data_IF_023856755208
#
_entry.id   IF_023856755208
#
_cell.length_a   1.000
_cell.length_b   1.000
_cell.length_c   1.000
_cell.angle_alpha   90.00
_cell.angle_beta   90.00
_cell.angle_gamma   90.00
#
_symmetry.space_group_name_H-M   'P 1'
#
loop_
_entity.id
_entity.type
_entity.pdbx_description
1 polymer ?
#
# COMPACT_ATOMS: atom_id res chain seq x y z
N UNK A 1 16.68 6.44 25.46
CA UNK A 1 15.82 6.70 24.43
C UNK A 1 14.77 5.29 23.73
N UNK A 2 13.34 6.22 23.83
CA UNK A 2 12.24 5.13 24.02
C UNK A 2 12.03 4.61 22.00
N UNK A 3 12.26 3.59 21.55
CA UNK A 3 12.02 3.25 20.33
C UNK A 3 10.17 3.05 19.89
N UNK A 4 9.90 4.13 19.46
CA UNK A 4 8.76 4.87 18.89
C UNK A 4 8.40 3.07 17.72
N UNK A 5 7.72 2.78 17.87
CA UNK A 5 6.95 2.29 16.91
C UNK A 5 5.34 2.20 16.25
N UNK A 6 5.46 2.04 15.17
CA UNK A 6 4.09 2.48 14.07
C UNK A 6 2.78 0.96 14.15
N UNK A 7 2.16 1.59 14.61
CA UNK A 7 0.67 0.96 15.15
C UNK A 7 -0.21 1.13 14.17
N UNK A 8 -0.78 0.16 13.66
CA UNK A 8 -1.57 -0.14 12.08
C UNK A 8 -2.90 -0.57 12.68
N UNK A 9 -4.37 0.01 12.30
CA UNK A 9 -5.89 0.00 12.64
C UNK A 9 -5.91 0.03 11.16
N UNK A 10 -6.68 -1.51 10.94
CA UNK A 10 -7.44 -1.74 10.00
C UNK A 10 -8.74 -0.96 10.15
N UNK A 11 -9.58 -1.05 9.09
CA UNK A 11 -11.06 -0.74 9.06
C UNK A 11 -11.93 -1.25 8.02
N UNK A 12 -12.92 -1.55 7.69
CA UNK A 12 -13.91 -2.03 6.45
C UNK A 12 -14.59 -3.46 6.80
N UNK A 13 -15.26 -4.21 6.14
CA UNK A 13 -15.63 -5.65 6.22
C UNK A 13 -14.56 -6.53 6.53
N UNK A 14 -13.02 -6.48 5.70
CA UNK A 14 -12.07 -7.43 5.54
C UNK A 14 -11.30 -7.38 6.82
N UNK A 15 -11.51 -6.62 7.40
CA UNK A 15 -10.56 -5.94 8.88
C UNK A 15 -10.23 -6.87 9.77
N UNK A 16 -11.00 -7.96 9.79
CA UNK A 16 -10.87 -8.87 10.57
C UNK A 16 -9.71 -10.43 10.18
N UNK A 17 -9.44 -10.50 8.73
CA UNK A 17 -9.12 -11.57 7.92
C UNK A 17 -7.95 -11.46 8.02
N UNK A 18 -7.41 -13.22 8.20
CA UNK A 18 -6.64 -14.05 8.66
C UNK A 18 -5.32 -13.11 7.51
N UNK A 19 -4.39 -12.70 8.01
CA UNK A 19 -3.38 -12.23 7.74
C UNK A 19 -2.76 -13.72 6.63
N UNK A 20 -2.23 -13.34 5.22
CA UNK A 20 -2.43 -14.14 4.27
C UNK A 20 -0.47 -13.87 3.95
N UNK A 21 0.63 -14.91 3.71
CA UNK A 21 1.83 -14.92 2.91
C UNK A 21 1.06 -14.57 1.49
N UNK A 22 1.60 -13.39 1.14
CA UNK A 22 1.86 -13.25 -0.42
C UNK A 22 2.63 -13.99 -1.47
N UNK A 23 3.59 -14.70 -1.12
CA UNK A 23 4.83 -16.03 -1.63
C UNK A 23 3.86 -16.99 -1.99
N UNK A 24 2.91 -17.54 -1.07
CA UNK A 24 2.02 -18.36 -1.04
C UNK A 24 1.04 -18.61 -2.31
N UNK A 25 0.24 -16.75 -2.32
CA UNK A 25 -0.65 -16.91 -3.02
C UNK A 25 0.12 -16.86 -3.94
N UNK A 26 1.23 -15.85 -5.13
CA UNK A 26 1.32 -16.36 -6.18
C UNK A 26 1.93 -17.51 -6.76
N UNK A 27 2.11 -18.72 -5.67
CA UNK A 27 2.42 -19.82 -6.29
C UNK A 27 0.44 -20.69 -6.31
N UNK A 28 -0.35 -20.58 -5.58
CA UNK A 28 -1.59 -20.74 -5.82
C UNK A 28 -2.61 -20.93 -6.76
N UNK A 29 -2.09 -19.67 -7.65
CA UNK A 29 -3.34 -19.41 -8.76
C UNK A 29 -2.79 -18.40 -9.77
N UNK A 30 -1.96 -19.17 -10.98
CA UNK A 30 -0.93 -18.95 -12.05
C UNK A 30 -1.97 -18.03 -13.01
N UNK A 31 -3.23 -18.18 -12.61
CA UNK A 31 -4.40 -17.96 -13.52
C UNK A 31 -4.74 -16.36 -13.02
N UNK A 32 -4.36 -16.30 -11.70
CA UNK A 32 -5.03 -14.53 -11.43
C UNK A 32 -3.65 -13.52 -11.51
N UNK A 33 -2.61 -13.91 -12.50
CA UNK A 33 -1.60 -13.41 -13.24
C UNK A 33 -2.21 -12.03 -14.38
N UNK A 34 -3.54 -12.66 -14.84
CA UNK A 34 -3.60 -12.23 -15.97
C UNK A 34 -5.26 -11.33 -15.75
N UNK A 35 -6.28 -12.66 -15.24
CA UNK A 35 -7.73 -12.52 -15.25
C UNK A 35 -8.04 -11.40 -14.23
N UNK A 36 -7.96 -10.87 -13.15
CA UNK A 36 -8.37 -9.94 -11.95
C UNK A 36 -8.38 -8.73 -12.87
N UNK A 37 -7.02 -8.32 -14.22
CA UNK A 37 -7.37 -7.01 -15.06
C UNK A 37 -8.69 -6.90 -15.20
N UNK A 38 -9.70 -7.93 -15.70
CA UNK A 38 -10.70 -7.30 -16.23
C UNK A 38 -11.93 -7.59 -15.60
N UNK A 39 -12.36 -8.49 -14.77
CA UNK A 39 -13.27 -8.28 -13.56
C UNK A 39 -12.88 -7.20 -12.80
N UNK A 40 -12.49 -6.56 -11.80
CA UNK A 40 -12.69 -5.37 -11.13
C UNK A 40 -12.81 -3.84 -12.14
N UNK A 41 -12.45 -3.35 -13.36
CA UNK A 41 -12.30 -2.60 -14.65
C UNK A 41 -14.06 -2.94 -14.66
N UNK A 42 -14.92 -3.87 -14.80
CA UNK A 42 -15.95 -4.10 -14.85
C UNK A 42 -17.08 -3.86 -13.75
N UNK A 43 -16.93 -3.60 -12.71
CA UNK A 43 -17.71 -3.24 -11.30
C UNK A 43 -18.20 -1.81 -11.58
N UNK A 44 -19.11 -1.59 -12.10
CA UNK A 44 -19.91 -0.35 -12.55
C UNK A 44 -20.59 -0.23 -10.91
N UNK A 45 -20.32 1.26 -10.46
CA UNK A 45 -20.68 1.87 -8.87
C UNK A 45 -22.27 1.76 -9.59
N UNK A 46 -22.51 0.22 -8.80
CA UNK A 46 -24.16 0.05 -8.67
C UNK A 46 -24.73 0.93 -7.77
N UNK A 47 -25.53 2.13 -8.18
CA UNK A 47 -26.89 2.70 -7.77
C UNK A 47 -27.56 2.11 -6.52
N UNK A 48 -27.65 1.96 -5.33
CA UNK A 48 -29.48 1.64 -4.58
C UNK A 48 -29.75 0.45 -4.83
N UNK A 49 -29.09 -0.27 -3.98
CA UNK A 49 -30.25 -0.91 -3.19
C UNK A 49 -30.84 -1.03 -1.78
N UNK A 50 -31.66 -0.54 -1.94
CA UNK A 50 -31.73 -0.38 -0.11
C UNK A 50 -32.75 -1.51 0.64
N UNK A 51 -31.50 -2.66 1.08
CA UNK A 51 -31.62 -3.89 1.76
C UNK A 51 -30.93 -3.84 3.36
N UNK A 52 -31.44 -3.70 4.67
CA UNK A 52 -31.20 -3.10 6.00
C UNK A 52 -29.93 -3.63 6.39
N UNK A 53 -28.81 -3.44 5.99
CA UNK A 53 -27.41 -3.90 5.94
C UNK A 53 -26.68 -3.17 8.05
N UNK A 54 -26.88 -4.19 8.08
CA UNK A 54 -26.45 -3.72 9.76
C UNK A 54 -24.56 -4.23 9.69
N UNK A 55 -24.67 -2.54 9.71
CA UNK A 55 -23.17 -2.02 10.43
C UNK A 55 -22.09 -2.64 10.31
N UNK A 56 -21.39 -3.62 9.18
CA UNK A 56 -20.86 -4.68 8.81
C UNK A 56 -19.65 -3.33 8.15
N UNK A 57 -19.78 -2.05 8.64
CA UNK A 57 -18.66 -0.80 7.46
C UNK A 57 -17.45 -0.36 8.48
N UNK A 58 -17.96 -0.71 9.81
CA UNK A 58 -17.46 -0.14 11.19
C UNK A 58 -16.46 -1.04 11.94
N UNK A 59 -16.65 -2.41 11.08
CA UNK A 59 -15.33 -3.36 11.79
C UNK A 59 -13.67 -2.51 11.61
N UNK A 60 -13.42 -2.29 13.27
CA UNK A 60 -12.37 -1.43 13.34
C UNK A 60 -10.68 -2.62 14.17
N UNK A 61 -10.23 -3.22 13.54
CA UNK A 61 -9.22 -3.88 14.17
C UNK A 61 -7.87 -3.47 14.08
N UNK A 62 -7.33 -3.25 15.71
CA UNK A 62 -5.73 -2.72 15.76
C UNK A 62 -4.56 -4.36 15.63
N UNK A 63 -4.10 -4.19 14.82
CA UNK A 63 -3.15 -5.28 14.97
C UNK A 63 -2.49 -5.11 15.83
N UNK A 64 -2.62 -6.74 16.78
CA UNK A 64 -1.91 -7.16 18.07
C UNK A 64 -0.13 -6.49 17.88
N UNK A 65 0.61 -6.51 16.35
CA UNK A 65 1.59 -6.59 16.39
C UNK A 65 2.03 -4.95 15.96
N UNK A 66 3.18 -4.73 16.31
CA UNK A 66 4.13 -3.00 16.18
C UNK A 66 4.85 -3.23 14.65
N UNK A 67 4.98 -2.62 14.04
CA UNK A 67 6.38 -2.10 12.94
C UNK A 67 7.36 -1.49 14.33
N UNK A 68 9.05 -1.81 14.14
CA UNK A 68 9.89 -1.17 14.26
C UNK A 68 10.00 -0.32 13.40
N UNK A 69 10.09 -0.49 12.17
CA UNK A 69 11.14 0.14 11.06
C UNK A 69 10.18 1.06 10.17
N UNK A 70 9.33 0.22 9.77
CA UNK A 70 8.57 0.30 8.01
C UNK A 70 7.01 -0.44 8.26
N UNK A 71 6.46 -0.14 7.78
CA UNK A 71 4.51 -0.54 7.07
C UNK A 71 4.82 -0.52 5.56
N UNK A 72 4.49 -1.62 5.14
CA UNK A 72 4.37 -1.61 3.74
C UNK A 72 3.13 -1.19 2.96
N UNK A 73 2.55 -0.81 2.38
CA UNK A 73 0.98 -1.09 1.54
C UNK A 73 0.80 -0.95 0.42
N UNK A 74 0.21 -1.99 0.01
CA UNK A 74 0.05 -1.95 -1.57
C UNK A 74 -0.43 -3.01 -2.13
N UNK A 75 -0.78 -3.32 -3.54
CA UNK A 75 -1.36 -4.71 -4.28
C UNK A 75 -0.62 -5.25 -3.87
N UNK A 76 -1.71 -6.89 -3.73
CA UNK A 76 -0.98 -8.19 -3.34
C UNK A 76 -0.01 -8.62 -5.15
N UNK A 77 -0.52 -8.30 -5.81
CA UNK A 77 0.52 -8.74 -6.92
C UNK A 77 1.21 -7.12 -7.21
N UNK A 78 2.73 -7.28 -7.63
CA UNK A 78 3.80 -6.51 -7.09
C UNK A 78 3.90 -5.67 -8.75
N UNK A 79 2.86 -6.71 -10.09
CA UNK A 79 3.28 -5.80 -11.33
C UNK A 79 1.62 -4.91 -11.44
N UNK A 80 1.27 -4.96 -10.61
CA UNK A 80 -0.39 -3.69 -10.34
C UNK A 80 -0.19 -2.92 -10.19
N UNK A 81 -0.55 -1.58 -10.74
CA UNK A 81 -0.49 -0.09 -9.49
C UNK A 81 -1.33 -0.25 -8.61
N UNK A 82 -0.99 0.52 -7.59
CA UNK A 82 -1.73 0.45 -6.26
C UNK A 82 -2.42 2.03 -6.94
N UNK A 83 -3.81 2.33 -6.36
CA UNK A 83 -4.11 3.39 -6.10
C UNK A 83 -4.90 3.73 -4.98
N UNK A 84 -4.52 4.40 -4.44
CA UNK A 84 -5.36 4.61 -3.03
C UNK A 84 -5.61 6.49 -2.79
N UNK A 85 -6.74 6.71 -1.70
CA UNK A 85 -6.34 8.14 -1.02
C UNK A 85 -5.95 7.90 0.39
N UNK A 86 -5.15 9.07 0.38
CA UNK A 86 -4.22 9.11 1.50
C UNK A 86 -4.50 10.61 1.99
N UNK A 87 -4.63 10.74 3.29
CA UNK A 87 -5.20 11.68 4.63
C UNK A 87 -4.14 11.40 5.70
N UNK A 88 -3.75 12.91 5.69
CA UNK A 88 -3.17 13.10 7.32
C UNK A 88 -3.48 13.82 8.09
N UNK A 89 -4.24 13.33 9.29
CA UNK A 89 -4.52 14.03 10.72
C UNK A 89 -5.83 14.51 9.70
N UNK A 90 -6.84 14.27 8.80
CA UNK A 90 -7.87 14.18 9.04
C UNK A 90 -8.00 15.33 7.55
N UNK A 91 -6.81 15.33 7.31
CA UNK A 91 -6.63 16.62 5.95
C UNK A 91 -7.73 16.23 4.62
N UNK A 92 -8.10 17.03 3.77
CA UNK A 92 -8.40 16.31 2.36
C UNK A 92 -7.37 15.60 1.85
N UNK A 93 -8.53 14.45 1.57
CA UNK A 93 -8.15 13.16 0.77
C UNK A 93 -7.62 13.09 -0.49
N UNK A 94 -6.15 13.19 -0.70
CA UNK A 94 -5.43 13.22 -2.40
C UNK A 94 -5.31 11.69 -2.58
N UNK A 95 -6.00 11.53 -3.96
CA UNK A 95 -5.67 10.51 -4.80
C UNK A 95 -4.22 10.51 -5.44
N UNK A 96 -3.52 9.32 -5.05
CA UNK A 96 -2.49 8.60 -5.48
C UNK A 96 -2.21 7.17 -6.34
N UNK A 97 -1.14 7.38 -7.36
CA UNK A 97 -0.98 5.97 -7.99
C UNK A 97 0.36 6.20 -7.90
N UNK A 98 0.84 4.56 -7.29
CA UNK A 98 2.30 3.97 -7.48
C UNK A 98 1.97 2.73 -7.03
N UNK A 99 3.54 2.27 -6.98
CA UNK A 99 4.08 0.47 -6.72
C UNK A 99 3.90 0.62 -5.32
N UNK A 100 3.05 1.61 -4.30
CA UNK A 100 2.86 1.26 -2.67
C UNK A 100 3.27 2.29 -2.28
N UNK A 101 2.88 2.54 -1.14
CA UNK A 101 3.27 3.57 0.33
C UNK A 101 3.92 2.73 1.32
N UNK A 102 5.06 3.54 1.66
CA UNK A 102 6.15 2.74 2.62
C UNK A 102 5.93 4.00 3.72
N UNK A 103 5.90 3.93 4.65
CA UNK A 103 5.86 4.68 6.24
C UNK A 103 7.28 4.03 7.36
N UNK A 104 7.96 4.38 7.42
CA UNK A 104 8.58 4.11 8.45
C UNK A 104 9.27 5.53 9.35
N UNK A 105 9.49 4.84 10.15
CA UNK A 105 9.90 5.53 11.86
C UNK A 105 10.98 6.00 11.89
N UNK A 106 11.67 7.52 12.57
CA UNK A 106 12.71 8.17 12.47
C UNK A 106 13.83 7.08 12.42
N UNK A 107 13.92 5.53 13.09
CA UNK A 107 14.92 4.70 13.11
C UNK A 107 15.21 3.78 11.70
N UNK A 108 13.91 3.98 11.46
CA UNK A 108 13.50 2.78 9.62
C UNK A 108 13.80 3.94 8.78
N UNK A 109 14.23 5.21 8.86
CA UNK A 109 14.74 5.93 7.66
C UNK A 109 16.11 5.60 7.33
N UNK A 110 16.83 4.84 7.56
CA UNK A 110 18.20 4.05 7.33
C UNK A 110 18.00 3.05 6.79
N UNK A 111 16.60 2.12 6.57
CA UNK A 111 16.79 1.02 6.44
C UNK A 111 16.39 1.19 5.08
N UNK A 112 14.96 0.03 4.43
CA UNK A 112 14.27 0.05 3.75
C UNK A 112 14.62 0.96 2.74
N UNK A 113 13.39 2.22 3.69
CA UNK A 113 13.14 3.58 2.84
C UNK A 113 14.37 4.20 2.31
N UNK A 114 15.80 4.18 3.20
CA UNK A 114 16.86 4.71 2.22
C UNK A 114 17.26 4.04 1.32
N UNK A 115 17.32 2.72 1.35
CA UNK A 115 17.32 1.88 -0.17
C UNK A 115 16.73 2.02 -1.06
N UNK A 116 15.26 2.59 -1.54
CA UNK A 116 14.14 2.75 -1.78
C UNK A 116 14.66 4.08 -2.76
N UNK A 117 15.08 5.06 -1.83
CA UNK A 117 14.95 6.42 -2.10
C UNK A 117 16.48 6.79 -2.83
N UNK A 118 17.59 5.97 -2.37
CA UNK A 118 18.70 6.29 -2.46
C UNK A 118 19.01 6.28 -4.25
N UNK A 119 19.96 7.93 -3.99
CA UNK A 119 20.15 8.51 -5.50
C UNK A 119 21.95 7.74 -5.79
N UNK A 120 22.09 7.09 -6.51
CA UNK A 120 23.95 6.79 -6.59
C UNK A 120 24.69 7.85 -7.48
N UNK A 121 25.77 8.17 -7.05
CA UNK A 121 26.66 9.49 -7.97
C UNK A 121 26.62 9.27 -9.52
N UNK A 122 26.41 7.55 -9.91
CA UNK A 122 26.13 7.37 -11.08
C UNK A 122 24.87 7.92 -11.51
N UNK A 123 23.88 7.87 -11.02
CA UNK A 123 22.54 8.39 -11.37
C UNK A 123 22.51 9.83 -11.76
N UNK A 124 22.82 10.27 -10.55
CA UNK A 124 23.27 12.05 -10.19
C UNK A 124 24.20 11.98 -11.67
N UNK A 125 25.34 11.31 -12.20
CA UNK A 125 25.98 11.91 -12.97
C UNK A 125 25.23 11.57 -14.50
N UNK A 126 24.55 11.02 -14.87
CA UNK A 126 23.50 10.36 -15.63
C UNK A 126 22.02 11.61 -15.86
N UNK A 127 21.72 11.84 -15.02
CA UNK A 127 20.60 13.11 -15.08
C UNK A 127 21.55 14.52 -15.34
N UNK A 128 22.99 14.35 -14.44
CA UNK A 128 23.25 15.97 -15.37
C UNK A 128 24.08 15.81 -16.85
N UNK A 129 24.19 14.97 -17.28
CA UNK A 129 24.37 14.50 -19.00
C UNK A 129 23.20 14.61 -19.84
N UNK A 130 22.07 13.82 -19.35
CA UNK A 130 20.73 14.74 -20.08
C UNK A 130 20.49 15.89 -20.18
N UNK A 131 20.01 16.81 -18.98
CA UNK A 131 20.60 18.19 -18.86
C UNK A 131 21.19 18.80 -19.27
N UNK A 132 22.30 18.30 -19.85
CA UNK A 132 23.72 19.23 -20.73
C UNK A 132 23.36 18.91 -22.12
N UNK A 133 22.50 17.53 -22.33
CA UNK A 133 22.51 17.66 -23.74
C UNK A 133 21.92 18.60 -24.90
N UNK A 134 22.15 19.30 -25.61
CA UNK A 134 21.71 20.34 -26.41
C UNK A 134 20.23 20.25 -27.27
#
# INVERSE_FOLDING_TARGET
>A
MWRQRLRVTLKGEHAFDAPVELHDQQLQYPEYRFLDCWQEQHRKPTADDGATQHSLGDAVHMLPVRSLNEVFVGESLSSRVSYYELSVDGSPRTKLKSSGLTICSGTGSTSWSFNINKVTPQCIQRILDIGASP
#
